data_IF_624919181298
#
_entry.id   IF_624919181298
#
_cell.length_a   1.000
_cell.length_b   1.000
_cell.length_c   1.000
_cell.angle_alpha   90.00
_cell.angle_beta   90.00
_cell.angle_gamma   90.00
#
_symmetry.space_group_name_H-M   'P 1'
#
loop_
_entity.id
_entity.type
_entity.pdbx_description
1 polymer ?
#
# COMPACT_ATOMS: atom_id res chain seq x y z
N UNK A 1 -48.48 8.99 9.69
CA UNK A 1 -49.13 7.59 9.05
C UNK A 1 -47.87 7.24 8.08
N UNK A 2 -46.50 6.73 7.61
CA UNK A 2 -46.33 6.66 6.08
C UNK A 2 -45.51 4.85 6.50
N UNK A 3 -46.35 4.28 5.50
CA UNK A 3 -46.57 2.78 5.37
C UNK A 3 -44.45 2.08 4.86
N UNK A 4 -43.63 1.99 5.78
CA UNK A 4 -42.29 1.37 4.97
C UNK A 4 -42.83 -0.05 4.52
N UNK A 5 -42.98 -0.44 3.48
CA UNK A 5 -43.40 -1.45 2.85
C UNK A 5 -41.41 -2.56 2.71
N UNK A 6 -41.88 -3.63 3.76
CA UNK A 6 -40.85 -4.40 3.52
C UNK A 6 -41.01 -5.17 2.62
N UNK A 7 -40.18 -4.92 1.36
CA UNK A 7 -39.41 -5.94 0.77
C UNK A 7 -38.93 -7.00 0.62
N UNK A 8 -40.17 -8.09 0.83
CA UNK A 8 -39.60 -9.75 1.12
C UNK A 8 -38.77 -10.18 -0.08
N UNK A 9 -37.62 -9.69 -0.12
CA UNK A 9 -36.81 -10.12 -1.25
C UNK A 9 -36.59 -11.74 -0.92
N UNK A 10 -37.46 -12.50 -1.43
CA UNK A 10 -37.19 -13.91 -1.89
C UNK A 10 -36.26 -14.37 -2.86
N UNK A 11 -34.70 -14.36 -1.64
CA UNK A 11 -33.55 -14.97 -2.59
C UNK A 11 -33.77 -15.79 -2.36
N UNK A 12 -33.67 -16.38 -4.27
CA UNK A 12 -33.17 -18.19 -4.13
C UNK A 12 -32.37 -18.73 -3.66
N UNK A 13 -33.08 -19.95 -2.76
CA UNK A 13 -31.66 -21.07 -1.70
C UNK A 13 -30.73 -20.99 -2.46
N UNK A 14 -30.31 -21.16 -3.44
CA UNK A 14 -28.89 -21.27 -4.10
C UNK A 14 -27.71 -19.91 -3.86
N UNK A 15 -28.58 -19.13 -3.65
CA UNK A 15 -27.63 -17.16 -3.10
C UNK A 15 -27.34 -17.23 -2.00
N UNK A 16 -28.09 -17.66 -1.15
CA UNK A 16 -28.14 -17.75 0.30
C UNK A 16 -26.98 -18.38 0.91
N UNK A 17 -26.89 -20.02 -0.03
CA UNK A 17 -25.70 -20.97 0.46
C UNK A 17 -24.54 -20.50 0.03
N UNK A 18 -24.47 -19.39 -1.52
CA UNK A 18 -22.82 -18.70 -2.24
C UNK A 18 -22.41 -17.88 -0.86
N UNK A 19 -23.28 -17.15 -0.23
CA UNK A 19 -22.82 -16.09 0.56
C UNK A 19 -21.97 -16.68 1.60
N UNK A 20 -23.04 -17.86 2.18
CA UNK A 20 -22.87 -18.71 3.63
C UNK A 20 -20.99 -18.66 3.36
N UNK A 21 -20.93 -19.75 2.37
CA UNK A 21 -20.04 -20.16 1.72
C UNK A 21 -18.76 -19.16 1.73
N UNK A 22 -19.26 -17.94 1.29
CA UNK A 22 -17.90 -17.02 1.24
C UNK A 22 -17.86 -16.56 2.36
N UNK A 23 -18.65 -16.24 3.04
CA UNK A 23 -18.74 -15.72 4.61
C UNK A 23 -17.85 -16.68 5.56
N UNK A 24 -18.06 -18.13 5.42
CA UNK A 24 -17.32 -19.47 6.13
C UNK A 24 -15.77 -18.94 5.86
N UNK A 25 -15.69 -19.32 4.43
CA UNK A 25 -14.47 -18.93 4.34
C UNK A 25 -13.54 -17.81 4.07
N UNK A 26 -14.35 -16.91 4.03
CA UNK A 26 -13.61 -15.37 4.85
C UNK A 26 -13.38 -15.62 6.29
N UNK A 27 -13.76 -15.97 7.23
CA UNK A 27 -13.86 -16.53 8.59
C UNK A 27 -12.85 -17.28 8.69
N UNK A 28 -12.70 -18.50 7.98
CA UNK A 28 -11.23 -19.55 7.77
C UNK A 28 -9.84 -18.37 7.78
N UNK A 29 -9.84 -17.68 6.16
CA UNK A 29 -8.65 -16.97 5.85
C UNK A 29 -8.64 -16.37 7.04
N UNK A 30 -8.95 -15.44 7.73
CA UNK A 30 -9.14 -14.61 8.80
C UNK A 30 -8.33 -15.28 9.78
N UNK A 31 -8.80 -16.12 10.10
CA UNK A 31 -8.09 -17.28 11.19
C UNK A 31 -6.63 -18.35 10.71
N UNK A 32 -6.57 -18.36 10.03
CA UNK A 32 -5.63 -19.15 9.49
C UNK A 32 -4.30 -18.29 8.82
N UNK A 33 -4.50 -16.60 8.80
CA UNK A 33 -3.51 -15.93 8.53
C UNK A 33 -2.70 -15.89 9.74
N UNK A 34 -1.33 -16.15 10.20
CA UNK A 34 -0.51 -15.79 10.56
C UNK A 34 -0.05 -14.44 11.19
N UNK A 35 0.31 -13.91 12.27
CA UNK A 35 0.73 -12.51 12.20
C UNK A 35 1.96 -12.40 11.94
N UNK A 36 3.02 -13.20 11.26
CA UNK A 36 4.41 -12.88 11.05
C UNK A 36 4.30 -12.59 9.91
N UNK A 37 3.38 -12.44 9.19
CA UNK A 37 3.89 -11.44 7.81
C UNK A 37 3.42 -9.86 7.65
N UNK A 38 3.64 -9.60 8.50
CA UNK A 38 3.28 -8.44 8.79
C UNK A 38 4.96 -7.47 9.56
N UNK A 39 5.64 -8.98 10.18
CA UNK A 39 7.04 -8.68 11.10
C UNK A 39 7.71 -7.77 9.71
N UNK A 40 7.67 -6.44 10.11
CA UNK A 40 8.55 -4.97 9.73
C UNK A 40 10.25 -5.35 10.41
N UNK A 41 10.11 -6.72 10.88
CA UNK A 41 11.87 -7.20 11.75
C UNK A 41 12.17 -6.88 10.29
N UNK A 42 12.59 -5.58 9.90
CA UNK A 42 14.42 -5.22 9.69
C UNK A 42 15.58 -6.64 9.64
N UNK A 43 15.58 -7.00 8.95
CA UNK A 43 16.92 -8.32 9.19
C UNK A 43 17.87 -7.45 9.59
N UNK A 44 18.51 -7.47 10.44
CA UNK A 44 19.91 -6.61 10.77
C UNK A 44 20.89 -7.94 10.35
N UNK A 45 21.26 -7.64 9.31
CA UNK A 45 22.37 -8.01 8.36
C UNK A 45 23.12 -8.04 9.38
N UNK A 46 23.90 -9.27 9.77
CA UNK A 46 24.70 -9.76 10.61
C UNK A 46 26.13 -10.28 9.82
N UNK A 47 26.49 -9.95 8.48
CA UNK A 47 27.15 -10.05 7.62
C UNK A 47 28.32 -9.17 8.45
N UNK A 48 29.38 -9.91 8.91
CA UNK A 48 30.38 -9.45 9.72
C UNK A 48 31.19 -7.64 9.00
N UNK A 49 31.40 -6.88 10.27
CA UNK A 49 32.46 -5.81 9.70
C UNK A 49 33.15 -6.39 10.87
N UNK A 50 34.61 -7.49 10.26
CA UNK A 50 36.13 -7.81 10.84
C UNK A 50 36.59 -6.71 11.16
N UNK A 51 36.64 -5.43 11.19
CA UNK A 51 37.17 -4.30 11.22
C UNK A 51 37.20 -3.52 11.72
N UNK A 52 37.52 -2.63 13.04
CA UNK A 52 36.64 -1.54 13.82
C UNK A 52 36.35 -0.06 13.00
N UNK A 53 35.18 0.19 12.91
CA UNK A 53 34.47 1.19 12.75
C UNK A 53 33.62 1.07 13.92
N UNK A 54 33.31 2.41 14.80
CA UNK A 54 32.05 2.52 15.22
C UNK A 54 30.67 2.37 15.03
N UNK A 55 29.85 2.08 15.90
CA UNK A 55 28.23 1.47 15.65
C UNK A 55 27.69 3.19 14.95
N UNK A 56 28.19 3.21 13.44
CA UNK A 56 27.37 3.89 12.97
C UNK A 56 25.86 3.58 12.52
N UNK A 57 24.83 4.32 13.13
CA UNK A 57 23.67 3.66 12.96
C UNK A 57 23.38 3.74 11.23
N UNK A 58 23.46 2.89 10.61
CA UNK A 58 22.93 2.72 9.38
C UNK A 58 21.79 3.46 9.51
N UNK A 59 21.43 4.32 8.82
CA UNK A 59 20.30 5.21 8.28
C UNK A 59 19.00 3.81 7.27
N UNK A 60 18.21 3.72 7.70
CA UNK A 60 17.70 2.79 7.13
C UNK A 60 16.26 3.08 5.88
N UNK A 61 16.71 2.68 5.01
CA UNK A 61 15.55 3.50 3.91
C UNK A 61 14.25 2.66 3.72
N UNK A 62 12.99 3.32 4.37
CA UNK A 62 11.47 2.85 3.78
C UNK A 62 10.74 4.17 2.79
N UNK A 63 10.83 3.21 1.57
CA UNK A 63 9.92 3.74 0.57
C UNK A 63 8.53 3.60 0.31
N UNK A 64 7.66 4.78 0.87
CA UNK A 64 5.96 4.41 0.39
C UNK A 64 5.78 4.84 -0.96
N UNK A 65 5.16 3.70 -1.65
CA UNK A 65 4.86 3.93 -2.88
C UNK A 65 3.20 3.84 -2.82
N UNK A 66 2.47 4.72 -2.81
CA UNK A 66 0.86 5.09 -2.74
C UNK A 66 0.17 5.38 -4.63
N UNK A 67 -0.07 4.01 -4.90
CA UNK A 67 -1.00 4.52 -6.48
C UNK A 67 -1.82 5.64 -6.51
N UNK A 68 -2.17 6.68 -7.21
CA UNK A 68 -2.61 7.40 -7.81
C UNK A 68 -3.08 8.58 -6.66
N UNK A 69 -1.83 8.80 -5.90
CA UNK A 69 -1.49 10.09 -5.32
C UNK A 69 -1.48 10.89 -6.70
N UNK A 70 -1.92 11.92 -6.73
CA UNK A 70 -2.11 13.39 -7.92
C UNK A 70 -1.45 14.22 -6.88
N UNK A 71 -0.51 15.01 -7.38
CA UNK A 71 0.54 15.87 -6.99
C UNK A 71 -0.82 17.07 -6.18
N UNK A 72 -2.34 17.25 -6.58
CA UNK A 72 -3.14 17.92 -5.60
C UNK A 72 -3.24 17.53 -4.35
N UNK A 73 -3.72 16.06 -4.71
CA UNK A 73 -4.41 15.26 -3.69
C UNK A 73 -4.04 15.85 -2.00
N UNK A 74 -2.68 16.13 -2.25
CA UNK A 74 -2.18 16.01 -0.77
C UNK A 74 -2.67 17.68 0.04
N UNK A 75 -3.12 18.59 -0.93
CA UNK A 75 -3.31 19.85 -0.75
C UNK A 75 -4.82 20.15 -0.57
N UNK A 76 -5.69 19.17 -1.22
CA UNK A 76 -6.97 19.17 -1.48
C UNK A 76 -7.57 18.55 -0.05
N UNK A 77 -7.02 17.18 0.26
CA UNK A 77 -7.47 16.70 1.34
C UNK A 77 -7.02 17.37 2.64
N UNK A 78 -7.48 16.79 3.88
CA UNK A 78 -7.20 16.95 4.91
C UNK A 78 -6.52 16.04 5.83
N UNK A 79 -5.15 15.35 5.47
CA UNK A 79 -4.45 14.41 5.76
C UNK A 79 -3.24 15.18 7.15
N UNK A 80 -3.39 14.87 8.04
CA UNK A 80 -2.57 15.23 9.22
C UNK A 80 -1.16 14.61 8.99
N UNK A 81 -0.95 13.38 8.47
CA UNK A 81 -0.17 13.07 8.38
C UNK A 81 0.91 13.36 7.57
N UNK A 82 0.58 13.63 6.12
CA UNK A 82 1.57 14.44 5.10
C UNK A 82 1.59 15.51 5.25
N UNK A 83 0.99 15.86 6.14
CA UNK A 83 1.17 17.34 6.00
C UNK A 83 2.53 17.75 7.22
N UNK A 84 2.31 16.66 8.22
CA UNK A 84 3.43 16.71 9.34
C UNK A 84 4.72 16.02 8.36
N UNK A 85 4.67 15.12 7.69
CA UNK A 85 6.39 14.62 6.80
C UNK A 85 6.52 15.73 6.10
N UNK A 86 5.64 16.55 5.09
CA UNK A 86 6.07 17.81 4.60
C UNK A 86 6.82 19.08 5.26
N UNK A 87 6.29 19.00 6.46
CA UNK A 87 6.46 20.29 7.40
C UNK A 87 8.04 19.92 7.81
N UNK A 88 8.49 18.35 8.42
CA UNK A 88 9.08 17.67 8.84
C UNK A 88 10.38 17.73 7.96
N UNK A 89 10.14 17.50 6.42
CA UNK A 89 11.07 16.92 5.78
C UNK A 89 10.84 17.59 4.17
N UNK A 90 11.06 17.56 2.97
CA UNK A 90 11.06 18.00 1.70
C UNK A 90 10.02 17.32 1.02
N UNK A 91 8.98 18.25 0.19
CA UNK A 91 8.15 18.09 -0.48
C UNK A 91 8.38 18.78 -2.01
N UNK A 92 8.11 18.03 -3.17
CA UNK A 92 7.90 18.66 -4.58
C UNK A 92 7.04 19.24 -4.99
N UNK A 93 7.18 19.97 -5.91
CA UNK A 93 5.60 20.57 -6.29
C UNK A 93 4.76 19.59 -7.13
N UNK A 94 5.75 18.61 -8.44
CA UNK A 94 5.11 17.75 -9.02
C UNK A 94 5.75 16.36 -9.30
N UNK A 95 5.78 15.34 -9.43
CA UNK A 95 6.15 14.31 -9.91
C UNK A 95 5.79 14.06 -11.34
N UNK A 96 6.39 14.04 -12.22
CA UNK A 96 6.26 13.95 -13.78
C UNK A 96 6.53 12.42 -13.72
N UNK A 97 5.77 11.65 -14.37
CA UNK A 97 5.46 10.17 -14.65
C UNK A 97 5.95 9.71 -15.63
N UNK A 98 6.66 8.27 -16.03
CA UNK A 98 7.63 7.68 -16.99
C UNK A 98 5.98 7.58 -17.65
N UNK A 99 6.12 7.93 -19.42
CA UNK A 99 5.25 7.19 -20.28
C UNK A 99 5.22 6.23 -21.20
N UNK A 100 4.42 4.83 -20.38
CA UNK A 100 2.90 5.18 -20.47
C UNK A 100 2.30 5.17 -18.64
N UNK A 101 1.82 6.70 -18.32
CA UNK A 101 1.25 6.39 -16.96
C UNK A 101 0.67 5.21 -16.14
N UNK A 102 1.16 4.59 -16.48
CA UNK A 102 0.54 3.16 -15.69
C UNK A 102 1.42 2.73 -14.67
N UNK A 103 0.56 1.93 -13.30
CA UNK A 103 2.02 1.69 -12.05
C UNK A 103 2.73 0.81 -11.84
N UNK A 104 2.75 -0.04 -12.80
CA UNK A 104 4.25 -1.10 -12.91
C UNK A 104 5.18 -0.30 -13.56
N UNK A 105 5.07 0.17 -14.73
CA UNK A 105 6.29 1.05 -15.71
C UNK A 105 6.90 2.09 -15.01
N UNK A 106 5.92 3.17 -14.11
CA UNK A 106 6.07 4.14 -13.08
C UNK A 106 7.25 3.57 -11.88
N UNK A 107 6.55 2.52 -11.13
CA UNK A 107 7.66 2.00 -9.84
C UNK A 107 8.93 1.36 -10.76
N UNK A 108 8.85 0.78 -11.53
CA UNK A 108 9.97 0.33 -11.92
C UNK A 108 11.39 0.98 -12.25
N UNK A 109 10.49 2.31 -12.92
CA UNK A 109 11.76 3.38 -13.36
C UNK A 109 11.72 4.01 -12.34
N UNK A 110 11.46 4.39 -10.98
CA UNK A 110 11.53 4.94 -9.61
C UNK A 110 12.88 3.96 -9.01
N UNK A 111 12.57 2.67 -9.25
CA UNK A 111 13.72 1.36 -8.62
C UNK A 111 14.91 1.39 -9.00
N UNK A 112 15.09 1.46 -10.68
CA UNK A 112 15.95 1.49 -11.37
C UNK A 112 16.71 2.55 -12.10
N UNK A 113 15.88 3.48 -11.75
CA UNK A 113 16.28 5.25 -12.52
C UNK A 113 16.42 4.83 -14.10
N UNK A 114 15.91 3.11 -14.39
CA UNK A 114 15.71 3.49 -16.15
C UNK A 114 14.57 3.71 -17.14
N UNK A 115 14.37 4.46 -18.18
CA UNK A 115 12.93 4.62 -18.92
C UNK A 115 12.72 3.39 -19.03
N UNK A 116 11.43 3.08 -19.29
CA UNK A 116 10.67 1.97 -20.16
C UNK A 116 11.54 1.56 -21.81
N UNK A 117 11.13 2.94 -22.62
CA UNK A 117 11.75 2.56 -24.09
C UNK A 117 13.03 2.10 -23.80
N UNK A 118 13.86 2.31 -22.87
CA UNK A 118 15.00 1.71 -23.14
C UNK A 118 15.53 0.49 -23.25
N UNK A 119 14.24 -0.13 -22.71
CA UNK A 119 14.18 -2.09 -22.47
C UNK A 119 13.62 -3.02 -23.51
N UNK A 120 13.04 -1.51 -24.92
CA UNK A 120 12.75 -2.43 -26.14
C UNK A 120 13.78 -2.21 -27.30
#
# INVERSE_FOLDING_TARGET
MAKVGVAKLVLAPHVVSAFLLILLWSQEVARSMPPEQWDFSVGSDKRGSSGGYGTAFRKKLVVFLVDGLRWDYVDRGDYPGFREIAAQGVKADRLVPVFPSVSYPNWYSLATGKWQASCI
#
